data_IF_348009602057
#
_entry.id   IF_348009602057
#
_cell.length_a   1.000
_cell.length_b   1.000
_cell.length_c   1.000
_cell.angle_alpha   90.00
_cell.angle_beta   90.00
_cell.angle_gamma   90.00
#
_symmetry.space_group_name_H-M   'P 1'
#
loop_
_entity.id
_entity.type
_entity.pdbx_description
1 polymer ?
#
# COMPACT_ATOMS: atom_id res chain seq x y z
N UNK A 1 12.52 4.21 4.72
CA UNK A 1 13.69 3.53 4.86
C UNK A 1 15.22 3.90 4.31
N UNK A 2 16.38 4.63 4.65
CA UNK A 2 17.32 4.40 4.05
C UNK A 2 18.00 3.26 3.80
N UNK A 3 17.79 2.39 4.03
CA UNK A 3 18.29 1.11 3.43
C UNK A 3 18.31 1.05 1.81
N UNK A 4 19.08 0.69 1.33
CA UNK A 4 19.27 0.38 0.08
C UNK A 4 18.01 -1.13 -0.58
N UNK A 5 18.04 -0.98 -1.65
CA UNK A 5 17.73 -2.97 -2.46
C UNK A 5 17.86 -3.61 -2.10
N UNK A 6 19.11 -3.90 -1.71
CA UNK A 6 19.36 -5.25 -2.01
C UNK A 6 19.40 -5.65 -0.10
N UNK A 7 19.42 -4.80 0.28
CA UNK A 7 19.26 -4.95 2.01
C UNK A 7 18.17 -4.60 2.07
N UNK A 8 16.56 -4.83 1.86
CA UNK A 8 15.00 -4.72 1.78
C UNK A 8 14.58 -5.81 1.02
N UNK A 9 15.43 -6.38 0.14
CA UNK A 9 15.12 -7.34 -0.28
C UNK A 9 14.44 -8.70 0.15
N UNK A 10 13.48 -9.16 -0.13
CA UNK A 10 12.75 -10.33 0.19
C UNK A 10 13.18 -11.72 -0.63
N UNK A 11 13.79 -10.80 -1.64
CA UNK A 11 14.35 -12.51 -2.80
C UNK A 11 14.97 -13.79 -2.42
N UNK A 12 15.74 -13.21 -0.89
CA UNK A 12 16.44 -14.73 -0.53
C UNK A 12 15.64 -15.66 0.26
N UNK A 13 14.69 -14.87 1.03
CA UNK A 13 13.69 -15.55 1.75
C UNK A 13 12.99 -16.32 0.73
N UNK A 14 11.93 -15.68 -0.27
CA UNK A 14 11.46 -16.48 -0.93
C UNK A 14 11.78 -17.80 -1.59
N UNK A 15 13.00 -17.83 -2.28
CA UNK A 15 13.78 -18.60 -2.87
C UNK A 15 13.66 -19.67 -2.20
N UNK A 16 14.22 -19.56 -0.68
CA UNK A 16 14.00 -20.97 0.40
C UNK A 16 12.73 -21.52 0.25
N UNK A 17 11.68 -20.92 0.42
CA UNK A 17 10.93 -21.24 0.93
C UNK A 17 9.43 -21.69 -0.68
N UNK A 18 9.64 -20.95 -1.99
CA UNK A 18 9.03 -21.36 -2.67
C UNK A 18 10.43 -21.78 -4.23
N UNK A 19 9.61 -22.60 -5.05
CA UNK A 19 10.40 -22.98 -6.26
C UNK A 19 10.13 -21.80 -7.08
N UNK A 20 11.44 -21.79 -8.31
CA UNK A 20 10.53 -21.06 -9.29
C UNK A 20 9.62 -21.22 -10.10
N UNK A 21 9.99 -22.93 -10.62
CA UNK A 21 9.30 -23.90 -11.32
C UNK A 21 7.63 -23.36 -10.67
N UNK A 22 7.38 -23.48 -9.80
CA UNK A 22 6.39 -23.36 -8.98
C UNK A 22 5.72 -22.23 -9.09
N UNK A 23 6.64 -21.15 -9.63
CA UNK A 23 5.92 -19.88 -9.84
C UNK A 23 5.35 -19.55 -10.70
N UNK A 24 5.97 -19.89 -12.11
CA UNK A 24 6.07 -19.88 -13.60
C UNK A 24 4.73 -20.94 -13.51
N UNK A 25 4.43 -22.02 -13.29
CA UNK A 25 3.74 -22.73 -13.75
C UNK A 25 2.05 -22.15 -13.26
N UNK A 26 2.42 -21.42 -11.96
CA UNK A 26 0.78 -20.65 -11.22
C UNK A 26 0.62 -19.19 -11.96
N UNK A 27 1.74 -18.52 -12.26
CA UNK A 27 1.61 -17.52 -12.77
C UNK A 27 2.75 -16.90 -14.26
N UNK A 28 3.02 -17.56 -14.85
CA UNK A 28 3.58 -17.72 -15.90
C UNK A 28 2.99 -16.88 -17.03
N UNK A 29 1.85 -16.88 -16.94
CA UNK A 29 0.62 -16.07 -17.63
C UNK A 29 0.32 -14.73 -17.59
N UNK A 30 0.74 -14.17 -16.43
CA UNK A 30 0.54 -12.56 -16.12
C UNK A 30 1.86 -11.87 -16.55
N UNK A 31 1.19 -11.08 -17.77
CA UNK A 31 2.42 -10.25 -17.69
C UNK A 31 1.57 -8.45 -18.20
N UNK A 32 2.54 -7.92 -17.22
CA UNK A 32 1.82 -6.36 -17.54
C UNK A 32 2.93 -5.00 -17.07
N UNK A 33 2.62 -3.96 -17.81
CA UNK A 33 3.20 -3.15 -17.46
C UNK A 33 3.06 -2.01 -16.47
N UNK A 34 4.38 -1.43 -15.57
CA UNK A 34 4.21 -0.83 -14.54
C UNK A 34 5.43 -0.31 -14.74
N UNK A 35 5.19 1.30 -14.64
CA UNK A 35 5.99 2.23 -15.37
C UNK A 35 6.32 2.19 -16.56
N UNK A 36 7.67 1.87 -17.16
CA UNK A 36 8.49 1.74 -17.94
C UNK A 36 8.73 0.38 -18.13
N UNK A 37 8.76 -0.60 -17.16
CA UNK A 37 8.55 -1.91 -17.17
C UNK A 37 8.07 -2.78 -17.10
N UNK A 38 8.37 -4.21 -17.72
CA UNK A 38 7.68 -5.51 -17.77
C UNK A 38 7.39 -5.94 -16.69
N UNK A 39 6.16 -6.64 -15.73
CA UNK A 39 6.31 -7.28 -14.82
C UNK A 39 5.82 -9.02 -14.97
N UNK A 40 6.87 -9.68 -15.03
CA UNK A 40 5.96 -10.99 -15.33
C UNK A 40 7.15 -12.10 -15.11
N UNK A 41 7.20 -13.50 -14.61
CA UNK A 41 8.37 -14.15 -14.00
C UNK A 41 8.94 -14.16 -14.97
N UNK A 42 9.25 -14.11 -16.43
CA UNK A 42 10.25 -13.89 -17.27
C UNK A 42 10.76 -13.23 -16.86
N UNK A 43 10.12 -11.78 -16.94
CA UNK A 43 11.33 -10.81 -16.84
C UNK A 43 11.73 -10.21 -16.02
N UNK A 44 11.33 -10.51 -14.48
CA UNK A 44 11.95 -10.30 -13.51
C UNK A 44 12.29 -11.40 -12.82
N UNK A 45 12.14 -12.29 -12.58
CA UNK A 45 11.90 -13.80 -11.83
C UNK A 45 11.25 -13.70 -11.19
N UNK A 46 10.84 -15.03 -10.73
CA UNK A 46 9.96 -15.87 -9.84
C UNK A 46 9.85 -15.35 -8.38
N UNK A 47 10.78 -15.01 -7.77
CA UNK A 47 10.97 -14.82 -6.63
C UNK A 47 10.70 -12.93 -6.13
N UNK A 48 11.39 -12.44 -7.45
CA UNK A 48 11.44 -10.65 -7.47
C UNK A 48 9.74 -10.49 -7.44
N UNK A 49 9.20 -11.40 -8.93
CA UNK A 49 7.24 -11.06 -8.89
C UNK A 49 6.63 -11.11 -7.83
N UNK A 50 6.61 -12.01 -6.94
CA UNK A 50 6.20 -12.16 -5.35
C UNK A 50 6.29 -10.97 -4.53
N UNK A 51 8.03 -11.26 -4.55
CA UNK A 51 8.27 -9.70 -3.23
C UNK A 51 7.34 -8.56 -4.49
N UNK A 52 7.52 -8.18 -5.43
CA UNK A 52 6.55 -6.65 -6.13
C UNK A 52 5.42 -7.12 -5.57
N UNK A 53 4.56 -8.06 -5.55
CA UNK A 53 3.44 -7.73 -5.03
C UNK A 53 3.22 -7.96 -3.50
N UNK A 54 4.20 -8.44 -2.87
CA UNK A 54 4.06 -8.25 -1.30
C UNK A 54 4.57 -6.73 -0.58
N UNK A 55 5.04 -5.93 -1.72
CA UNK A 55 5.25 -4.87 -1.29
C UNK A 55 4.78 -3.80 -1.67
N UNK A 56 3.84 -3.78 -2.84
CA UNK A 56 2.57 -3.20 -3.22
C UNK A 56 1.33 -3.43 -2.07
N UNK A 57 1.44 -4.51 -1.39
CA UNK A 57 0.00 -4.93 -0.55
C UNK A 57 0.94 -4.14 0.70
N UNK A 58 1.83 -4.38 1.20
CA UNK A 58 2.77 -3.51 2.29
C UNK A 58 2.24 -2.49 2.39
N UNK A 59 2.86 -1.85 1.45
CA UNK A 59 2.31 -0.59 1.41
C UNK A 59 1.06 0.45 1.03
N UNK A 60 0.27 -0.23 0.48
CA UNK A 60 -1.37 -0.29 0.32
C UNK A 60 -1.93 -0.22 1.39
N UNK A 61 -1.59 -1.41 2.49
CA UNK A 61 -1.95 -1.54 4.24
C UNK A 61 -1.59 -0.75 4.97
N UNK A 62 -0.33 -0.70 4.92
CA UNK A 62 0.35 0.87 5.29
C UNK A 62 -0.45 2.29 5.61
N UNK A 63 -0.77 2.77 4.34
CA UNK A 63 -1.65 4.07 4.14
C UNK A 63 -2.41 3.85 4.66
N UNK A 64 -3.86 2.76 4.41
CA UNK A 64 -4.59 2.33 4.63
C UNK A 64 -5.16 2.82 6.46
N UNK A 65 -3.96 1.74 7.19
CA UNK A 65 -3.94 1.70 8.72
C UNK A 65 -3.32 3.58 8.90
N UNK A 66 -2.84 4.30 7.98
CA UNK A 66 -1.97 5.54 8.63
C UNK A 66 -3.59 6.33 8.42
N UNK A 67 -4.18 6.01 7.41
CA UNK A 67 -5.64 6.79 6.84
C UNK A 67 -6.35 6.62 7.95
N UNK A 68 -6.50 5.54 8.74
CA UNK A 68 -7.80 5.10 9.80
C UNK A 68 -7.28 5.64 10.67
N UNK A 69 -5.83 5.55 11.28
CA UNK A 69 -5.54 6.19 12.52
C UNK A 69 -5.96 7.74 12.15
N UNK A 70 -5.42 8.62 10.99
CA UNK A 70 -6.02 10.12 10.99
C UNK A 70 -7.04 10.24 11.03
N UNK A 71 -8.41 9.50 10.57
CA UNK A 71 -9.77 9.52 10.96
C UNK A 71 -9.95 9.13 12.59
N UNK A 72 -9.39 8.44 13.29
CA UNK A 72 -9.78 8.17 14.19
C UNK A 72 -9.62 9.62 15.00
N UNK A 73 -8.20 10.19 15.14
CA UNK A 73 -7.73 10.96 15.62
C UNK A 73 -8.09 12.32 15.22
N UNK A 74 -9.08 12.94 14.36
CA UNK A 74 -10.09 13.70 13.74
C UNK A 74 -10.89 13.90 14.08
N UNK A 75 -11.69 12.60 14.36
CA UNK A 75 -13.51 12.77 14.58
C UNK A 75 -13.02 13.01 15.90
N UNK A 76 -12.67 12.64 16.96
CA UNK A 76 -12.53 13.23 18.57
C UNK A 76 -12.59 14.88 18.46
N UNK A 77 -12.43 16.06 17.45
CA UNK A 77 -12.74 17.06 16.93
C UNK A 77 -13.84 17.53 16.74
N UNK A 78 -14.85 17.13 16.63
CA UNK A 78 -16.42 17.54 16.00
C UNK A 78 -16.62 17.96 14.86
N UNK A 79 -15.24 17.09 13.69
CA UNK A 79 -15.70 17.57 13.14
C UNK A 79 -16.59 16.31 11.99
N UNK A 80 -17.15 16.81 10.39
CA UNK A 80 -17.86 16.01 9.94
C UNK A 80 -17.02 14.80 9.30
N UNK A 81 -17.56 13.59 9.17
CA UNK A 81 -17.25 12.25 8.47
C UNK A 81 -16.52 12.67 7.29
N UNK A 82 -17.11 13.20 6.46
CA UNK A 82 -16.55 14.02 5.35
C UNK A 82 -15.49 14.80 5.02
N UNK A 83 -15.51 15.52 6.24
CA UNK A 83 -13.55 16.22 6.17
C UNK A 83 -12.42 15.75 6.86
N UNK A 84 -13.23 14.82 7.89
CA UNK A 84 -12.16 13.78 8.28
C UNK A 84 -11.34 12.75 7.11
N UNK A 85 -12.22 12.48 6.60
CA UNK A 85 -12.15 11.43 5.10
C UNK A 85 -11.13 12.35 4.01
N UNK A 86 -11.70 13.08 3.74
CA UNK A 86 -10.59 14.50 2.78
C UNK A 86 -9.22 14.77 3.87
N UNK A 87 -9.36 15.19 4.91
CA UNK A 87 -8.36 15.56 5.52
C UNK A 87 -7.63 14.11 5.08
N UNK A 88 -7.92 12.96 5.75
CA UNK A 88 -6.95 12.08 6.22
C UNK A 88 -6.56 11.37 4.20
N UNK A 89 -7.03 11.76 3.39
CA UNK A 89 -6.42 11.19 1.86
C UNK A 89 -5.61 12.10 1.63
N UNK A 90 -5.81 13.21 1.99
CA UNK A 90 -4.89 14.31 1.75
C UNK A 90 -3.42 14.47 2.42
N UNK A 91 -3.52 14.35 3.51
CA UNK A 91 -2.52 14.10 4.28
C UNK A 91 -1.51 12.92 3.53
N UNK A 92 -2.13 11.57 3.75
CA UNK A 92 -1.89 10.93 3.40
C UNK A 92 -0.84 10.60 1.81
N UNK A 93 -2.03 11.12 1.07
CA UNK A 93 -1.13 11.42 -0.48
C UNK A 93 -0.25 12.35 -0.32
N UNK A 94 -0.27 13.44 0.30
CA UNK A 94 1.14 14.43 0.67
C UNK A 94 2.24 13.34 1.01
N UNK A 95 2.43 12.80 2.08
CA UNK A 95 2.83 12.03 2.27
C UNK A 95 3.45 10.45 1.55
N UNK A 96 2.95 9.90 0.79
CA UNK A 96 3.20 9.32 -0.69
C UNK A 96 3.68 9.75 -1.34
N UNK A 97 3.27 11.45 -1.91
CA UNK A 97 4.43 12.17 -2.52
C UNK A 97 5.67 12.09 -2.19
N UNK A 98 5.57 12.70 -0.54
CA UNK A 98 7.24 12.59 -0.13
C UNK A 98 7.71 11.41 -0.01
N UNK A 99 7.38 10.46 0.44
CA UNK A 99 8.25 9.19 0.33
C UNK A 99 8.83 8.55 -1.01
N UNK A 100 7.67 9.18 -1.97
CA UNK A 100 8.18 8.78 -3.40
C UNK A 100 9.78 9.68 -3.84
N UNK A 101 9.41 10.93 -3.08
CA UNK A 101 10.17 11.67 -3.74
C UNK A 101 12.01 11.11 -2.93
N UNK A 102 11.89 10.81 -1.42
CA UNK A 102 12.37 10.33 -0.78
C UNK A 102 13.36 9.13 -1.32
N UNK A 103 12.46 8.25 -1.93
CA UNK A 103 12.89 6.98 -2.36
C UNK A 103 13.70 7.25 -4.11
N UNK A 104 13.19 8.43 -4.75
CA UNK A 104 14.33 9.05 -5.75
C UNK A 104 15.86 9.24 -5.61
N UNK A 105 15.82 9.84 -4.41
CA UNK A 105 17.44 10.07 -4.00
C UNK A 105 17.85 8.64 -3.50
N UNK A 106 17.59 7.45 -3.56
CA UNK A 106 17.75 6.02 -3.22
C UNK A 106 18.54 5.64 -4.41
N UNK A 107 19.96 5.59 -4.74
CA UNK A 107 20.16 5.07 -5.56
C UNK A 107 18.74 3.60 -5.91
N UNK A 108 19.31 3.26 -7.59
CA UNK A 108 18.57 2.07 -7.56
C UNK A 108 16.79 1.71 -7.61
N UNK A 109 16.54 2.96 -7.05
CA UNK A 109 15.04 3.41 -6.69
C UNK A 109 14.13 4.26 -7.65
N UNK A 110 13.58 3.84 -8.71
CA UNK A 110 12.38 4.48 -9.43
C UNK A 110 11.21 5.47 -8.55
N UNK A 111 11.22 6.47 -8.60
CA UNK A 111 9.88 7.04 -7.91
C UNK A 111 8.73 6.92 -9.26
N UNK A 112 7.75 6.69 -8.83
CA UNK A 112 6.94 6.25 -9.60
C UNK A 112 5.17 6.78 -9.69
N UNK A 113 4.55 7.22 -10.05
CA UNK A 113 3.45 7.93 -9.96
C UNK A 113 2.09 7.16 -9.76
N UNK A 114 2.58 5.77 -10.00
CA UNK A 114 2.09 4.69 -9.86
C UNK A 114 1.65 4.05 -8.29
N UNK A 115 2.62 4.06 -7.62
CA UNK A 115 3.04 3.99 -6.47
C UNK A 115 2.18 4.86 -5.48
N UNK A 116 2.41 6.35 -5.66
CA UNK A 116 1.57 7.65 -5.12
C UNK A 116 0.04 6.99 -4.73
N UNK A 117 -0.24 6.96 -6.45
CA UNK A 117 -1.61 6.77 -7.01
C UNK A 117 -2.33 5.20 -5.73
N UNK A 118 -1.27 4.22 -6.07
CA UNK A 118 -1.71 2.86 -4.93
C UNK A 118 -1.76 3.21 -3.44
N UNK A 119 -0.98 4.11 -3.07
CA UNK A 119 -0.56 3.87 -1.55
C UNK A 119 -2.03 5.32 -1.27
N UNK A 120 -2.64 6.10 -1.85
CA UNK A 120 -3.49 6.82 -2.31
C UNK A 120 -4.91 6.32 -2.27
N UNK A 121 -5.08 5.16 -3.32
CA UNK A 121 -6.27 4.25 -2.57
C UNK A 121 -5.84 3.27 -1.56
N UNK A 122 -5.33 3.28 -1.13
CA UNK A 122 -5.16 2.39 0.25
C UNK A 122 -5.86 3.36 1.26
N UNK A 123 -5.41 4.53 1.52
CA UNK A 123 -5.66 5.53 2.43
C UNK A 123 -6.84 5.54 1.96
N UNK A 124 -7.46 5.81 1.05
CA UNK A 124 -9.07 5.97 0.98
C UNK A 124 -9.92 4.81 1.20
N UNK A 125 -9.38 3.79 0.87
CA UNK A 125 -10.00 2.48 1.71
C UNK A 125 -9.86 2.19 2.98
N UNK A 126 -8.87 2.63 3.78
CA UNK A 126 -8.94 2.54 5.24
C UNK A 126 -9.44 3.39 6.24
N UNK A 127 -9.75 4.56 5.36
CA UNK A 127 -10.89 5.92 5.90
C UNK A 127 -11.65 6.08 5.73
N UNK A 128 -12.28 4.97 4.63
CA UNK A 128 -13.49 4.67 4.34
C UNK A 128 -13.88 3.76 5.51
N UNK A 129 -13.47 2.64 5.49
CA UNK A 129 -13.67 1.19 6.41
C UNK A 129 -13.68 1.87 7.57
N UNK A 130 -13.13 2.50 7.94
CA UNK A 130 -12.97 2.84 10.19
C UNK A 130 -14.20 4.19 9.85
N UNK A 131 -14.37 5.17 8.94
CA UNK A 131 -15.95 5.71 8.95
C UNK A 131 -16.98 4.86 8.94
N UNK A 132 -17.18 3.98 8.13
CA UNK A 132 -18.17 2.59 8.57
C UNK A 132 -18.36 1.95 9.14
N UNK A 133 -16.92 1.75 9.96
CA UNK A 133 -17.03 1.05 11.61
C UNK A 133 -17.94 1.88 12.73
N UNK A 134 -17.30 3.20 12.31
CA UNK A 134 -17.89 4.31 13.37
C UNK A 134 -19.32 3.97 13.32
N UNK A 135 -19.49 4.30 12.24
CA UNK A 135 -21.54 4.67 12.03
C UNK A 135 -22.01 3.38 12.76
N UNK A 136 -21.77 2.19 12.49
CA UNK A 136 -21.65 0.69 12.42
C UNK A 136 -22.54 0.52 13.85
N UNK A 137 -21.10 1.11 14.75
CA UNK A 137 -20.78 1.16 15.91
C UNK A 137 -21.65 1.83 16.94
N UNK A 138 -21.86 2.95 16.28
CA UNK A 138 -22.87 4.25 17.15
C UNK A 138 -24.40 3.47 17.05
N UNK A 139 -25.00 2.99 15.64
CA UNK A 139 -26.01 2.99 15.75
C UNK A 139 -26.91 0.89 16.38
N UNK A 140 -25.15 0.91 16.74
CA UNK A 140 -25.59 -0.32 17.62
C UNK A 140 -25.77 0.29 19.27
N UNK A 141 -25.03 1.16 19.58
CA UNK A 141 -25.87 1.21 21.06
C UNK A 141 -26.76 2.48 21.08
N UNK A 142 -27.04 3.37 20.55
CA UNK A 142 -28.35 3.84 20.53
C UNK A 142 -29.56 2.31 20.29
N UNK A 143 -29.63 1.20 19.85
CA UNK A 143 -30.82 0.25 19.72
C UNK A 143 -30.52 -0.31 21.18
N UNK A 144 -29.56 -0.54 21.95
CA UNK A 144 -29.08 -1.09 23.31
C UNK A 144 -29.97 -0.26 24.40
N UNK A 145 -30.00 1.49 23.92
CA UNK A 145 -30.60 2.00 25.26
C UNK A 145 -31.81 2.30 25.15
#
# INVERSE_FOLDING_TARGET
SSQSYEEQSLVPEIEKSTSDQWIENRFGGIRFSYGDYEISVDSVGGASFIEFFIRKAAHFGSYALLAAFLVYALGGRGRSNRRCLLFAILIAFLYACTDELHQSFTPGRTAMVQDVLLDTIGAACGAAFTILLKSWWGNRKDRRA
#
